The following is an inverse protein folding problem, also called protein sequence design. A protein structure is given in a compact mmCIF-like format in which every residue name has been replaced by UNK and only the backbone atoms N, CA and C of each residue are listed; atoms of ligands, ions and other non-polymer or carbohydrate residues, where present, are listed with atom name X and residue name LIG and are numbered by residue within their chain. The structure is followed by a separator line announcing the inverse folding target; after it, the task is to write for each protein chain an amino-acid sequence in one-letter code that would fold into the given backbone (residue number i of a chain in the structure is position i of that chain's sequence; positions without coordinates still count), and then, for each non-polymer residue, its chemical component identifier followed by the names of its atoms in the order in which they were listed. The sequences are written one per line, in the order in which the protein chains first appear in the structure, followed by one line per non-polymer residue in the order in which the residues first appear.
data_IF_526636479648
#
_entry.id   IF_526636479648
#
_cell.length_a   1.000
_cell.length_b   1.000
_cell.length_c   1.000
_cell.angle_alpha   90.00
_cell.angle_beta   90.00
_cell.angle_gamma   90.00
#
_symmetry.space_group_name_H-M   'P 1'
#
loop_
_entity.id
_entity.type
_entity.pdbx_description
1 polymer ?
#
# COMPACT_ATOMS: atom_id res chain seq x y z
N UNK A 1 -3.74 -11.56 2.14
CA UNK A 1 -2.31 -11.03 2.19
C UNK A 1 -1.95 -9.96 1.84
N UNK A 2 -1.12 -8.96 2.25
CA UNK A 2 -0.94 -7.24 1.80
C UNK A 2 0.59 -7.08 1.84
N UNK A 3 0.58 -6.57 1.13
CA UNK A 3 2.62 -5.70 1.18
C UNK A 3 2.69 -4.44 1.26
N UNK A 4 2.99 -3.65 1.86
CA UNK A 4 4.05 -2.41 2.41
C UNK A 4 5.37 -2.13 1.31
N UNK A 5 5.49 -1.08 0.58
CA UNK A 5 6.47 -0.72 -0.22
C UNK A 5 7.24 0.33 0.51
N UNK A 6 8.68 0.68 0.78
CA UNK A 6 9.53 1.68 0.64
C UNK A 6 10.38 1.46 -0.43
N UNK A 7 11.66 2.20 -0.54
CA UNK A 7 12.49 2.24 -1.82
C UNK A 7 11.99 2.92 -3.14
N UNK A 8 12.04 2.40 -4.44
CA UNK A 8 11.49 3.14 -5.86
C UNK A 8 10.20 2.79 -5.52
N UNK A 9 9.49 3.77 -5.60
CA UNK A 9 8.04 3.67 -5.92
C UNK A 9 7.35 3.06 -6.86
N UNK A 10 7.78 2.97 -8.27
CA UNK A 10 7.51 2.65 -9.45
C UNK A 10 8.08 1.12 -9.73
N UNK A 11 9.19 0.53 -8.99
CA UNK A 11 9.79 -0.53 -8.93
C UNK A 11 8.80 -1.31 -7.56
N UNK A 12 8.59 -0.92 -6.39
CA UNK A 12 7.60 -1.29 -5.53
C UNK A 12 6.15 -1.65 -6.68
N UNK A 13 5.86 -0.82 -7.43
CA UNK A 13 4.40 -1.10 -7.81
C UNK A 13 4.25 -2.22 -8.57
N UNK A 14 5.43 -2.07 -9.63
CA UNK A 14 5.18 -2.74 -10.66
C UNK A 14 5.58 -4.43 -10.12
N UNK A 15 6.81 -4.28 -9.04
CA UNK A 15 6.99 -5.93 -8.48
C UNK A 15 5.31 -6.64 -7.83
N UNK A 16 4.86 -5.60 -7.21
CA UNK A 16 3.75 -6.08 -6.57
C UNK A 16 2.70 -5.99 -7.12
N UNK A 17 2.40 -5.86 -8.45
CA UNK A 17 1.05 -5.84 -9.17
C UNK A 17 1.67 -6.99 -10.00
N UNK A 18 2.67 -7.65 -10.29
CA UNK A 18 3.11 -8.63 -11.27
C UNK A 18 2.95 -9.84 -10.24
N UNK A 19 3.45 -10.19 -9.27
CA UNK A 19 3.24 -11.00 -8.21
C UNK A 19 1.80 -10.89 -8.18
N UNK A 20 1.02 -10.20 -7.87
CA UNK A 20 -0.35 -10.09 -7.72
C UNK A 20 -1.18 -11.18 -8.34
N UNK A 21 -0.86 -10.82 -9.79
CA UNK A 21 -0.81 -11.45 -10.96
C UNK A 21 -0.70 -13.25 -10.69
N UNK A 22 0.45 -13.15 -11.06
CA UNK A 22 0.98 -14.83 -10.45
C UNK A 22 0.18 -15.28 -10.16
N UNK A 23 0.34 -14.79 -8.26
CA UNK A 23 -0.57 -15.30 -7.77
C UNK A 23 -2.00 -15.54 -7.64
N UNK A 24 -2.89 -14.91 -8.34
CA UNK A 24 -4.25 -14.76 -8.57
C UNK A 24 -4.42 -16.29 -9.88
N UNK A 25 -3.24 -16.20 -10.57
CA UNK A 25 -3.39 -17.50 -11.63
C UNK A 25 -3.13 -18.74 -10.75
N UNK A 26 -1.87 -18.41 -9.77
CA UNK A 26 -1.79 -19.79 -8.72
C UNK A 26 -3.34 -20.13 -7.88
N UNK A 27 -3.75 -19.35 -7.46
CA UNK A 27 -5.03 -19.35 -7.05
C UNK A 27 -6.41 -19.98 -7.81
N UNK A 28 -6.37 -19.92 -8.80
CA UNK A 28 -7.09 -20.24 -9.78
C UNK A 28 -6.82 -21.85 -10.19
N UNK A 29 -5.79 -21.99 -10.44
CA UNK A 29 -5.10 -23.24 -11.15
C UNK A 29 -5.56 -24.03 -9.96
N UNK A 30 -4.86 -23.90 -8.92
CA UNK A 30 -4.41 -25.07 -7.77
C UNK A 30 -6.97 -24.94 -6.82
N UNK A 31 -7.41 -24.11 -7.38
CA UNK A 31 -8.75 -24.08 -6.07
C UNK A 31 -8.33 -23.56 -4.81
N UNK A 32 -7.27 -23.08 -4.57
CA UNK A 32 -7.00 -23.20 -2.84
C UNK A 32 -6.47 -21.97 -2.60
N UNK A 33 -6.19 -21.15 -1.35
CA UNK A 33 -5.86 -20.03 -0.56
C UNK A 33 -4.08 -20.35 -0.86
N UNK A 34 -3.45 -19.05 -0.94
CA UNK A 34 -1.96 -18.90 -1.52
C UNK A 34 -1.45 -18.90 -0.39
N UNK A 35 -0.39 -19.66 0.29
CA UNK A 35 0.03 -19.20 1.29
C UNK A 35 0.94 -18.06 1.41
N UNK A 36 1.36 -17.77 2.16
CA UNK A 36 2.34 -15.98 1.95
C UNK A 36 3.57 -16.43 1.95
N UNK A 37 4.15 -18.10 2.29
CA UNK A 37 5.61 -18.05 1.85
C UNK A 37 5.83 -18.23 0.51
N UNK A 38 4.61 -18.59 -0.72
CA UNK A 38 4.55 -18.89 -1.67
C UNK A 38 4.65 -17.29 -2.48
N UNK A 39 4.05 -16.37 -2.38
CA UNK A 39 4.57 -15.07 -2.23
C UNK A 39 5.74 -14.50 -2.39
N UNK A 40 6.43 -14.63 -0.64
CA UNK A 40 8.02 -14.76 -0.29
C UNK A 40 8.85 -14.75 -1.64
N UNK A 41 8.51 -16.85 -1.60
CA UNK A 41 9.56 -16.99 -2.90
C UNK A 41 9.39 -16.17 -3.69
N UNK A 42 7.98 -15.75 -4.64
CA UNK A 42 8.15 -15.06 -5.86
C UNK A 42 9.12 -13.87 -6.05
N UNK A 43 8.46 -13.32 -5.39
CA UNK A 43 9.69 -12.14 -4.55
C UNK A 43 10.78 -11.66 -4.64
N UNK A 44 11.42 -13.13 -3.82
CA UNK A 44 12.51 -12.72 -3.30
C UNK A 44 13.70 -13.19 -4.68
N UNK A 45 12.97 -14.66 -5.68
CA UNK A 45 13.40 -15.04 -6.89
C UNK A 45 13.36 -13.90 -7.49
N UNK A 46 12.41 -12.96 -8.20
CA UNK A 46 12.54 -12.04 -9.16
C UNK A 46 13.66 -10.72 -8.63
N UNK A 47 13.40 -10.12 -7.23
CA UNK A 47 14.85 -9.55 -6.70
C UNK A 47 15.87 -9.90 -6.66
N UNK A 48 16.24 -11.29 -7.00
CA UNK A 48 17.73 -11.66 -6.80
C UNK A 48 18.19 -12.33 -8.25
N UNK A 49 16.73 -12.08 -9.00
CA UNK A 49 17.30 -12.28 -10.74
C UNK A 49 17.96 -10.74 -11.04
N UNK A 50 17.40 -9.58 -10.55
CA UNK A 50 18.15 -8.39 -11.04
C UNK A 50 19.40 -7.81 -9.78
N UNK A 51 19.70 -8.88 -9.63
CA UNK A 51 21.05 -8.42 -8.62
C UNK A 51 20.79 -6.93 -7.77
N UNK A 52 19.58 -6.66 -7.13
CA UNK A 52 19.64 -5.20 -6.54
C UNK A 52 18.99 -4.20 -7.32
N UNK A 53 19.09 -4.67 -8.50
CA UNK A 53 18.96 -3.38 -9.88
C UNK A 53 17.30 -2.85 -9.20
N UNK A 54 16.63 -3.54 -9.13
CA UNK A 54 15.05 -2.83 -8.37
C UNK A 54 15.02 -2.50 -7.23
N UNK A 55 14.57 -1.07 -7.03
CA UNK A 55 15.00 -1.08 -5.53
C UNK A 55 13.91 -1.10 -4.24
N UNK A 56 13.09 -1.99 -5.36
CA UNK A 56 11.85 -2.34 -4.07
C UNK A 56 12.58 -2.81 -2.74
N UNK A 57 12.15 -2.50 -1.44
CA UNK A 57 11.81 -2.93 -0.31
C UNK A 57 10.71 -3.19 -0.02
N UNK A 58 10.12 -4.39 0.26
CA UNK A 58 8.64 -4.69 0.72
C UNK A 58 8.69 -6.02 2.52
N UNK A 59 7.60 -5.17 2.84
CA UNK A 59 7.05 -5.90 3.90
C UNK A 59 6.08 -6.70 3.44
N UNK A 60 6.20 -7.75 3.67
CA UNK A 60 4.96 -9.14 3.13
C UNK A 60 4.15 -9.26 4.54
N UNK A 61 2.69 -9.03 4.84
CA UNK A 61 2.37 -9.70 5.53
C UNK A 61 1.13 -10.18 5.22
N UNK A 62 0.70 -11.56 6.11
CA UNK A 62 -0.78 -12.04 5.65
C UNK A 62 -1.10 -13.38 6.70
N UNK A 63 -1.84 -14.17 6.92
CA UNK A 63 -2.53 -14.88 7.16
C UNK A 63 -3.09 -15.91 6.74
N UNK A 64 -2.33 -17.31 7.30
CA UNK A 64 -2.56 -18.51 5.86
C UNK A 64 -3.05 -19.74 7.01
N UNK A 65 -2.90 -20.47 6.15
CA UNK A 65 -3.11 -22.50 7.47
C UNK A 65 -2.34 -22.51 8.42
N UNK A 66 -0.62 -21.77 8.44
CA UNK A 66 0.17 -22.02 9.58
C UNK A 66 0.38 -20.66 10.36
N UNK A 67 -1.04 -19.66 10.12
CA UNK A 67 -1.26 -18.63 10.93
C UNK A 67 -0.89 -17.16 10.49
N UNK A 68 -0.80 -16.02 11.37
CA UNK A 68 -0.10 -14.52 11.31
C UNK A 68 1.64 -15.20 10.55
N UNK A 69 2.20 -14.30 9.45
CA UNK A 69 3.34 -14.25 8.90
C UNK A 69 3.72 -13.21 8.18
N UNK A 70 5.04 -12.67 8.60
CA UNK A 70 5.44 -11.17 8.46
C UNK A 70 7.05 -11.79 8.08
N UNK A 71 7.14 -11.04 6.73
CA UNK A 71 8.37 -10.80 6.23
C UNK A 71 8.90 -9.49 6.22
N UNK A 72 9.70 -9.46 5.87
CA UNK A 72 10.77 -8.41 5.75
C UNK A 72 11.75 -8.99 4.13
N UNK A 73 11.75 -8.01 3.24
CA UNK A 73 11.99 -8.39 2.08
C UNK A 73 12.83 -7.38 1.35
N UNK A 74 13.98 -7.13 1.33
CA UNK A 74 15.81 -6.31 1.00
C UNK A 74 15.24 -6.08 -0.51
N UNK A 75 15.83 -5.43 -0.79
CA UNK A 75 15.83 -5.28 -2.71
C UNK A 75 16.78 -6.26 -3.42
N UNK A 76 17.77 -6.82 -2.55
CA UNK A 76 18.59 -8.04 -2.93
C UNK A 76 18.25 -9.14 -2.87
N UNK A 77 16.66 -9.27 -2.72
CA UNK A 77 16.63 -10.89 -2.25
C UNK A 77 16.86 -11.64 -1.19
N UNK A 78 17.56 -10.62 -0.23
CA UNK A 78 17.45 -11.28 1.43
C UNK A 78 15.73 -11.20 1.85
N UNK A 79 15.54 -12.39 2.79
CA UNK A 79 14.01 -12.35 3.24
C UNK A 79 15.00 -12.47 4.86
N UNK A 80 14.18 -12.35 5.64
CA UNK A 80 13.63 -12.38 7.20
C UNK A 80 12.14 -12.54 7.79
N UNK A 81 11.98 -13.75 8.49
CA UNK A 81 10.59 -13.88 8.98
C UNK A 81 10.76 -13.48 10.32
N UNK A 82 9.93 -12.61 10.76
CA UNK A 82 10.16 -11.58 11.93
C UNK A 82 8.19 -11.58 12.59
N UNK A 83 8.65 -11.23 13.79
CA UNK A 83 7.40 -10.61 14.63
C UNK A 83 7.23 -9.38 14.52
N UNK A 84 7.62 -8.27 14.23
CA UNK A 84 8.06 -7.01 13.69
C UNK A 84 8.74 -6.60 13.01
N UNK A 85 8.73 -5.33 12.42
CA UNK A 85 9.76 -4.84 11.18
C UNK A 85 9.28 -3.65 11.00
N UNK A 86 10.61 -2.95 10.36
CA UNK A 86 10.15 -1.48 10.08
C UNK A 86 10.99 -1.50 8.65
N UNK A 87 10.94 -0.45 7.55
CA UNK A 87 11.15 -0.08 6.56
C UNK A 87 11.16 1.08 6.01
N UNK A 88 12.23 1.75 5.49
CA UNK A 88 11.95 3.23 5.00
C UNK A 88 12.50 4.27 5.67
N UNK A 89 12.95 5.43 5.10
CA UNK A 89 13.08 6.00 5.73
C UNK A 89 13.24 6.52 7.05
N UNK A 90 11.99 6.43 7.91
CA UNK A 90 11.99 6.51 9.14
C UNK A 90 11.60 5.06 10.04
N UNK A 91 12.55 4.44 9.17
CA UNK A 91 12.31 3.45 9.98
C UNK A 91 12.79 3.11 11.29
N UNK A 92 14.32 3.72 11.30
CA UNK A 92 14.73 3.55 12.91
C UNK A 92 14.22 4.10 13.95
N UNK A 93 13.62 5.30 13.81
CA UNK A 93 12.70 6.11 14.52
C UNK A 93 11.35 5.07 15.10
N UNK A 94 10.96 4.57 14.00
CA UNK A 94 9.52 3.30 14.15
C UNK A 94 10.23 2.32 15.32
N UNK A 95 11.27 1.75 15.27
CA UNK A 95 11.99 0.39 15.62
C UNK A 95 12.49 1.13 16.76
N UNK A 96 12.41 2.08 17.42
CA UNK A 96 12.97 2.23 18.71
C UNK A 96 11.61 2.10 19.57
N UNK A 97 10.44 2.73 19.06
CA UNK A 97 8.90 2.85 19.61
C UNK A 97 8.68 1.08 19.75
N UNK A 98 8.55 0.38 18.30
CA UNK A 98 8.73 -1.36 18.39
C UNK A 98 9.66 -1.47 19.76
N UNK A 99 10.63 -1.89 19.64
CA UNK A 99 11.41 -2.50 20.78
C UNK A 99 11.14 -2.10 22.04
N UNK A 100 10.60 -1.11 22.23
CA UNK A 100 10.27 -0.90 23.97
C UNK A 100 8.88 -0.74 24.21
N UNK A 101 7.91 -1.05 23.36
CA UNK A 101 6.73 -1.52 23.92
C UNK A 101 5.91 -2.33 23.38
N UNK A 102 6.73 -3.32 22.32
CA UNK A 102 6.03 -4.36 21.68
C UNK A 102 6.00 -6.00 22.71
N UNK A 103 4.94 -6.58 22.70
CA UNK A 103 4.85 -7.79 23.61
C UNK A 103 4.38 -8.79 22.98
N UNK A 104 4.71 -10.36 23.05
CA UNK A 104 3.67 -11.48 22.68
C UNK A 104 2.43 -11.30 22.73
N UNK A 105 1.60 -11.55 21.95
CA UNK A 105 0.19 -11.98 22.46
C UNK A 105 -0.40 -10.45 22.89
N UNK A 106 -0.16 -9.43 22.42
CA UNK A 106 -1.04 -7.79 22.28
C UNK A 106 -2.53 -8.33 21.66
N UNK A 107 -3.45 -6.96 22.36
CA UNK A 107 -4.66 -7.53 21.49
C UNK A 107 -4.37 -6.58 20.83
N UNK A 108 -5.50 -6.88 20.36
CA UNK A 108 -5.89 -6.20 18.83
C UNK A 108 -5.51 -4.55 18.83
N UNK A 109 -6.64 -3.95 19.87
CA UNK A 109 -6.36 -2.61 20.36
C UNK A 109 -5.16 -1.79 20.86
N UNK A 110 -3.91 -2.58 21.18
CA UNK A 110 -2.98 -2.56 21.90
C UNK A 110 -2.09 -2.28 20.73
N UNK A 111 -2.09 -3.29 19.61
CA UNK A 111 -0.97 -3.04 18.71
C UNK A 111 -1.27 -2.35 17.72
N UNK A 112 -2.49 -2.08 17.11
CA UNK A 112 -2.88 -1.03 16.62
C UNK A 112 -2.57 0.47 16.83
N UNK A 113 -2.68 0.71 18.67
CA UNK A 113 -2.24 1.47 18.95
C UNK A 113 -0.36 1.77 18.81
N UNK A 114 0.02 0.52 19.22
CA UNK A 114 1.31 0.45 19.01
C UNK A 114 2.11 0.55 17.70
N UNK A 115 1.46 0.32 16.57
CA UNK A 115 1.92 0.51 15.35
C UNK A 115 1.72 1.89 14.88
N UNK A 116 0.48 2.78 14.89
CA UNK A 116 0.61 4.14 15.12
C UNK A 116 1.39 5.00 15.52
N UNK A 117 1.49 4.64 16.89
CA UNK A 117 2.70 5.88 17.24
C UNK A 117 4.27 5.29 16.89
N UNK A 118 4.33 3.91 16.42
CA UNK A 118 5.60 3.37 15.65
C UNK A 118 5.79 4.09 14.28
N UNK A 119 4.64 4.15 13.53
CA UNK A 119 4.62 5.39 12.30
C UNK A 119 4.39 6.69 12.52
N UNK A 120 3.91 6.98 13.60
CA UNK A 120 4.00 8.83 14.45
C UNK A 120 5.55 8.78 14.61
N UNK A 121 5.87 8.55 15.32
CA UNK A 121 7.67 8.38 15.43
C UNK A 121 8.50 8.48 14.12
N UNK A 122 8.25 7.93 13.30
CA UNK A 122 8.40 8.15 11.89
C UNK A 122 8.37 9.54 11.83
N UNK A 123 6.85 9.86 11.49
CA UNK A 123 6.90 10.88 10.69
C UNK A 123 6.93 12.27 11.51
N UNK A 124 7.59 12.32 12.83
CA UNK A 124 7.79 13.67 13.39
C UNK A 124 9.47 13.85 13.12
N UNK A 125 10.14 12.42 12.97
CA UNK A 125 11.71 12.64 13.37
C UNK A 125 12.50 12.15 11.67
N UNK A 126 11.60 11.82 10.90
CA UNK A 126 12.12 11.39 9.57
C UNK A 126 11.66 13.09 8.50
N UNK A 127 12.53 13.67 7.92
CA UNK A 127 12.06 14.61 6.86
C UNK A 127 11.07 13.86 5.38
N UNK A 128 11.26 12.56 5.27
CA UNK A 128 11.11 12.48 4.09
C UNK A 128 9.51 11.34 4.71
N UNK A 129 9.15 11.31 6.18
CA UNK A 129 7.89 11.10 6.46
C UNK A 129 6.91 12.07 6.74
N UNK A 130 5.65 11.49 6.42
CA UNK A 130 4.63 12.60 6.78
C UNK A 130 3.41 12.23 6.73
N UNK A 131 2.13 13.14 6.90
CA UNK A 131 0.66 13.05 6.74
C UNK A 131 -0.19 12.26 7.73
N UNK A 132 -0.25 11.19 7.18
CA UNK A 132 -1.34 10.76 7.83
C UNK A 132 -0.80 9.35 8.35
N UNK A 133 -1.53 8.32 8.71
CA UNK A 133 -0.80 7.19 9.59
C UNK A 133 -2.43 6.22 8.76
N UNK A 134 -1.76 5.26 8.05
CA UNK A 134 -2.76 4.04 7.77
C UNK A 134 -2.63 2.33 8.37
N UNK A 135 -3.67 2.15 8.80
CA UNK A 135 -3.54 0.92 9.08
C UNK A 135 -4.47 -0.09 8.67
N UNK A 136 -3.84 -1.38 8.22
CA UNK A 136 -4.50 -2.35 7.42
C UNK A 136 -4.50 -3.93 8.57
N UNK A 137 -5.49 -4.19 9.08
CA UNK A 137 -5.82 -5.18 10.26
C UNK A 137 -5.95 -6.41 9.15
N UNK A 138 -5.52 -7.49 9.61
CA UNK A 138 -5.33 -8.51 8.65
C UNK A 138 -5.83 -10.04 9.83
N UNK A 139 -6.92 -9.89 9.70
CA UNK A 139 -7.56 -11.67 10.32
C UNK A 139 -7.40 -12.74 9.63
N UNK A 140 -7.52 -13.48 10.58
CA UNK A 140 -8.23 -14.99 9.60
C UNK A 140 -8.93 -15.07 8.45
N UNK A 141 -9.69 -14.36 8.90
CA UNK A 141 -11.38 -14.61 7.96
C UNK A 141 -11.71 -13.19 7.27
N UNK A 142 -10.84 -12.01 7.48
CA UNK A 142 -11.41 -10.52 7.63
C UNK A 142 -9.91 -9.57 7.55
N UNK A 143 -10.08 -8.34 6.69
CA UNK A 143 -9.39 -7.48 6.35
C UNK A 143 -10.33 -6.58 7.02
N UNK A 144 -9.63 -5.27 7.43
CA UNK A 144 -10.19 -3.81 7.67
C UNK A 144 -8.91 -3.22 7.11
N UNK A 145 -9.18 -2.13 6.55
CA UNK A 145 -8.28 -1.15 6.12
C UNK A 145 -8.77 0.29 6.56
N UNK A 146 -8.41 0.74 7.48
CA UNK A 146 -8.28 2.33 8.37
C UNK A 146 -7.76 3.04 7.66
N UNK A 147 -8.05 4.17 6.58
CA UNK A 147 -7.29 5.01 5.78
C UNK A 147 -8.36 6.47 6.25
N UNK A 148 -7.92 7.70 6.84
CA UNK A 148 -6.64 7.56 7.79
C UNK A 148 -7.41 7.27 9.29
N UNK A 149 -6.41 6.49 9.55
CA UNK A 149 -6.44 6.06 11.42
C UNK A 149 -6.03 7.44 12.09
N UNK A 150 -4.55 8.00 11.60
CA UNK A 150 -4.66 9.06 12.50
C UNK A 150 -4.15 10.08 11.63
N UNK A 151 -3.98 11.25 11.88
CA UNK A 151 -3.97 12.69 11.12
C UNK A 151 -2.79 13.46 12.17
N UNK A 152 -1.53 13.02 11.44
CA UNK A 152 -0.17 13.89 12.66
C UNK A 152 -0.17 15.10 12.43
N UNK A 153 -0.71 15.81 11.39
CA UNK A 153 -0.29 17.38 11.08
C UNK A 153 -1.42 17.21 9.80
N UNK A 154 -2.38 18.94 10.36
CA UNK A 154 -3.09 19.69 9.58
C UNK A 154 -2.98 20.55 8.77
N UNK A 155 -3.22 20.92 7.89
CA UNK A 155 -2.91 21.96 6.83
C UNK A 155 -3.50 23.42 7.53
N UNK A 156 -2.51 24.60 7.43
CA UNK A 156 -3.26 25.49 8.44
C UNK A 156 -4.41 25.92 7.28
N UNK A 157 -5.03 27.28 7.71
CA UNK A 157 -5.87 27.93 6.69
C UNK A 157 -5.77 29.24 6.36
N UNK A 158 -6.36 28.86 4.62
CA UNK A 158 -5.23 30.43 4.17
C UNK A 158 -6.21 31.83 4.71
N UNK A 159 -5.08 32.32 5.14
CA UNK A 159 -5.73 33.91 5.60
C UNK A 159 -6.28 34.99 4.65
N UNK A 160 -5.49 34.85 3.35
CA UNK A 160 -6.25 35.64 2.37
C UNK A 160 -6.25 35.21 1.13
N UNK A 161 -7.00 35.66 0.18
CA UNK A 161 -7.58 34.76 -1.22
C UNK A 161 -6.42 35.46 -2.57
N UNK A 162 -6.14 34.99 -2.65
CA UNK A 162 -5.21 35.55 -4.19
C UNK A 162 -5.82 34.53 -5.30
N UNK A 163 -7.11 34.91 -5.50
CA UNK A 163 -7.63 34.68 -6.69
C UNK A 163 -7.59 35.73 -7.23
N UNK A 164 -7.41 35.78 -8.85
CA UNK A 164 -7.41 37.21 -9.78
C UNK A 164 -9.11 37.15 -10.59
N UNK A 165 -9.33 38.41 -11.18
CA UNK A 165 -10.77 38.44 -11.80
C UNK A 165 -10.10 37.93 -13.07
N UNK A 166 -11.11 36.96 -13.95
CA UNK A 166 -10.98 36.53 -15.15
C UNK A 166 -10.29 37.95 -16.27
N UNK A 167 -9.21 37.55 -17.15
CA UNK A 167 -8.71 38.74 -18.02
C UNK A 167 -7.47 39.38 -17.16
N UNK A 168 -7.30 38.92 -15.94
CA UNK A 168 -5.64 39.54 -15.58
C UNK A 168 -4.61 38.76 -16.36
N UNK A 169 -4.23 37.67 -17.12
CA UNK A 169 -3.77 36.82 -17.72
C UNK A 169 -3.18 37.42 -19.21
N UNK A 170 -2.39 38.23 -19.67
CA UNK A 170 -2.03 38.39 -21.27
C UNK A 170 -2.15 37.01 -22.15
N UNK A 171 -2.99 36.91 -22.58
CA UNK A 171 -3.28 35.27 -23.99
C UNK A 171 -2.86 35.49 -25.54
N UNK A 172 -1.60 35.67 -25.76
CA UNK A 172 -1.06 35.99 -26.81
C UNK A 172 -1.98 35.11 -28.13
N UNK A 173 -2.15 33.71 -27.97
CA UNK A 173 -3.12 32.62 -28.92
C UNK A 173 -3.92 32.30 -27.73
N UNK A 174 -5.48 32.19 -28.39
CA UNK A 174 -6.14 30.84 -27.98
C UNK A 174 -7.01 30.43 -29.40
N UNK A 175 -6.91 29.06 -29.00
CA UNK A 175 -7.22 28.04 -29.88
C UNK A 175 -9.06 27.87 -29.61
N UNK A 176 -9.81 27.86 -29.98
CA UNK A 176 -10.84 26.71 -29.03
C UNK A 176 -11.40 25.49 -30.12
N UNK A 177 -11.53 24.55 -30.04
CA UNK A 177 -11.90 23.24 -30.72
C UNK A 177 -13.36 23.21 -30.17
N UNK A 178 -14.89 23.17 -30.75
CA UNK A 178 -15.81 22.69 -30.43
C UNK A 178 -16.06 21.29 -30.66
N UNK A 179 -16.63 20.51 -29.37
CA UNK A 179 -16.48 19.14 -29.16
C UNK A 179 -18.05 19.03 -30.03
N UNK A 180 -17.89 18.65 -31.81
CA UNK A 180 -19.40 18.30 -32.01
C UNK A 180 -19.67 17.07 -31.97
N UNK A 181 -21.12 16.75 -30.56
CA UNK A 181 -21.26 15.42 -30.34
C UNK A 181 -22.27 14.92 -32.09
N UNK A 182 -22.11 14.40 -32.65
CA UNK A 182 -22.73 13.59 -33.90
C UNK A 182 -23.87 12.89 -32.94
N UNK A 183 -23.84 12.16 -32.53
CA UNK A 183 -24.35 10.69 -32.10
C UNK A 183 -24.21 10.49 -30.60
N UNK A 184 -25.45 10.44 -29.96
CA UNK A 184 -25.80 10.56 -28.66
C UNK A 184 -26.24 9.12 -28.51
N UNK A 185 -25.26 7.84 -28.12
CA UNK A 185 -26.40 6.58 -28.41
C UNK A 185 -26.22 6.23 -26.62
N UNK A 186 -27.44 6.07 -25.95
CA UNK A 186 -27.90 5.66 -24.86
C UNK A 186 -27.86 3.92 -25.01
N UNK A 187 -26.74 3.36 -24.04
CA UNK A 187 -26.27 2.20 -24.32
C UNK A 187 -27.45 1.96 -22.88
N UNK A 188 -28.34 1.21 -23.03
CA UNK A 188 -29.19 1.05 -21.86
C UNK A 188 -27.95 -0.49 -21.77
N UNK A 189 -27.28 -0.91 -20.26
CA UNK A 189 -27.14 -2.07 -20.01
C UNK A 189 -28.01 -2.92 -19.46
N UNK A 190 -28.63 -3.88 -20.45
CA UNK A 190 -29.17 -4.63 -19.76
C UNK A 190 -28.70 -5.55 -18.89
N UNK A 191 -28.86 -5.36 -17.77
CA UNK A 191 -28.70 -6.51 -16.46
C UNK A 191 -28.79 -7.54 -16.98
N UNK A 192 -27.78 -8.17 -17.49
CA UNK A 192 -27.72 -10.15 -17.66
C UNK A 192 -27.92 -10.57 -16.32
N UNK A 193 -29.36 -11.56 -16.05
CA UNK A 193 -29.42 -11.86 -15.01
C UNK A 193 -28.24 -13.13 -15.32
N UNK A 194 -27.54 -12.80 -14.05
CA UNK A 194 -26.25 -14.09 -13.63
C UNK A 194 -27.26 -15.64 -13.96
N UNK A 195 -27.04 -16.35 -14.47
CA UNK A 195 -27.80 -17.48 -14.77
C UNK A 195 -27.29 -18.71 -13.50
N UNK A 196 -27.72 -18.30 -12.72
CA UNK A 196 -27.82 -19.53 -11.75
C UNK A 196 -28.59 -20.55 -11.28
N UNK A 197 -28.59 -21.17 -12.58
CA UNK A 197 -28.49 -22.55 -12.74
C UNK A 197 -27.22 -23.75 -12.31
N UNK A 198 -27.70 -24.22 -11.12
CA UNK A 198 -27.19 -25.08 -10.31
C UNK A 198 -25.84 -26.19 -10.74
#
# INVERSE_FOLDING_TARGET
MYCCGAGTAADTEMTTEMIASQLELHRLNTGRVVPVCTANTLIKQMLFRYQGHIGAALILGGFDLDGPQLYCIYPHGSTEKLKYTTMGSGSLAAMSVLESTWKPDMSEEEAKKLVANAIRAGVFNDLASGSNVDLCIIRKNSVEYLRPYDTASVKGERQISYRYKPGTTSVLKKTVQPIIVEEETVCTIESEAMDTSA
#
